data_IF_102673843488
#
_entry.id   IF_102673843488
#
_cell.length_a   1.000
_cell.length_b   1.000
_cell.length_c   1.000
_cell.angle_alpha   90.00
_cell.angle_beta   90.00
_cell.angle_gamma   90.00
#
_symmetry.space_group_name_H-M   'P 1'
#
loop_
_entity.id
_entity.type
_entity.pdbx_description
1 polymer ?
#
# COMPACT_ATOMS: atom_id res chain seq x y z
N UNK A 1 -12.86 -21.03 -11.75
CA UNK A 1 -12.61 -19.56 -11.45
C UNK A 1 -11.06 -19.99 -11.56
N UNK A 2 -10.39 -18.60 -12.12
CA UNK A 2 -8.16 -18.60 -12.10
C UNK A 2 -8.36 -17.92 -10.99
N UNK A 3 -7.36 -18.85 -10.07
CA UNK A 3 -6.60 -19.00 -8.85
C UNK A 3 -6.24 -17.03 -8.51
N UNK A 4 -6.20 -16.40 -7.99
CA UNK A 4 -6.15 -14.99 -7.81
C UNK A 4 -4.93 -15.15 -6.48
N UNK A 5 -4.44 -16.39 -6.00
CA UNK A 5 -3.05 -16.29 -4.55
C UNK A 5 -2.68 -17.90 -4.97
N UNK A 6 -1.17 -18.08 -4.67
CA UNK A 6 -0.55 -19.02 -4.74
C UNK A 6 -0.82 -20.56 -3.79
N UNK A 7 -1.65 -20.18 -2.95
CA UNK A 7 -2.30 -21.05 -1.97
C UNK A 7 -2.78 -22.18 -2.32
N UNK A 8 -2.45 -23.51 -2.07
CA UNK A 8 -3.50 -24.50 -2.11
C UNK A 8 -4.26 -24.98 -1.01
N UNK A 9 -5.71 -25.28 -0.84
CA UNK A 9 -6.61 -25.59 -0.50
C UNK A 9 -6.10 -26.88 0.30
N UNK A 10 -5.54 -27.93 -1.15
CA UNK A 10 -5.34 -28.99 -0.24
C UNK A 10 -4.24 -29.08 0.59
N UNK A 11 -3.17 -28.34 0.76
CA UNK A 11 -2.09 -28.15 2.06
C UNK A 11 -2.59 -26.80 3.15
N UNK A 12 -3.61 -26.91 3.55
CA UNK A 12 -4.04 -25.81 4.23
C UNK A 12 -3.57 -25.79 5.52
N UNK A 13 -3.22 -26.92 5.84
CA UNK A 13 -2.49 -27.36 6.90
C UNK A 13 -0.85 -26.48 7.31
N UNK A 14 -0.26 -26.80 5.90
CA UNK A 14 1.28 -26.13 6.12
C UNK A 14 1.15 -24.63 5.77
N UNK A 15 0.00 -24.02 5.75
CA UNK A 15 0.23 -22.34 6.32
C UNK A 15 -0.03 -21.81 7.41
N UNK A 16 1.09 -22.10 8.14
CA UNK A 16 0.99 -21.83 9.68
C UNK A 16 1.16 -20.55 10.36
N UNK A 17 1.78 -19.56 8.85
CA UNK A 17 1.86 -17.98 8.93
C UNK A 17 0.70 -17.15 9.08
N UNK A 18 0.00 -17.86 8.06
CA UNK A 18 -1.47 -17.51 7.40
C UNK A 18 -2.40 -17.05 8.39
N UNK A 19 -2.87 -15.78 9.13
CA UNK A 19 -3.47 -15.33 9.75
C UNK A 19 -4.62 -15.36 9.50
N UNK A 20 -6.11 -15.70 10.00
CA UNK A 20 -6.88 -16.30 8.98
C UNK A 20 -8.19 -15.16 9.71
N UNK A 21 -8.01 -14.28 11.41
CA UNK A 21 -8.99 -14.12 11.57
C UNK A 21 -9.03 -12.93 11.21
N UNK A 22 -9.93 -11.82 11.93
CA UNK A 22 -10.25 -10.15 11.49
C UNK A 22 -9.24 -9.77 11.96
N UNK A 23 -8.70 -9.98 13.30
CA UNK A 23 -7.93 -9.42 14.72
C UNK A 23 -6.70 -10.13 14.19
N UNK A 24 -5.57 -9.54 14.00
CA UNK A 24 -4.01 -9.65 13.69
C UNK A 24 -3.26 -9.22 14.54
N UNK A 25 -2.89 -9.90 15.61
CA UNK A 25 -2.18 -9.65 16.97
C UNK A 25 -0.43 -9.51 16.16
N UNK A 26 0.40 -9.20 16.65
CA UNK A 26 1.34 -9.04 15.73
C UNK A 26 2.29 -8.36 16.89
N UNK A 27 2.90 -8.97 17.69
CA UNK A 27 4.04 -8.85 18.89
C UNK A 27 4.81 -8.20 19.14
N UNK A 28 5.76 -8.30 17.69
CA UNK A 28 7.12 -7.94 16.99
C UNK A 28 7.14 -7.76 15.60
N UNK A 29 7.52 -6.09 15.28
CA UNK A 29 7.69 -6.24 14.08
C UNK A 29 9.28 -7.17 13.40
N UNK A 30 8.81 -7.59 12.24
CA UNK A 30 9.70 -8.07 11.47
C UNK A 30 10.38 -7.19 11.34
N UNK A 31 11.91 -7.54 11.78
CA UNK A 31 13.01 -6.22 11.50
C UNK A 31 14.24 -7.63 10.82
N UNK A 32 13.95 -8.28 10.01
CA UNK A 32 14.53 -8.97 9.22
C UNK A 32 15.24 -9.07 7.48
N UNK A 33 16.59 -8.75 7.87
CA UNK A 33 16.89 -8.20 6.30
C UNK A 33 17.28 -6.80 6.04
N UNK A 34 17.02 -5.86 5.08
CA UNK A 34 16.60 -4.63 5.29
C UNK A 34 15.38 -3.88 5.91
N UNK A 35 14.87 -4.53 6.14
CA UNK A 35 13.28 -3.99 6.80
C UNK A 35 14.16 -2.74 8.17
N UNK A 36 14.02 -1.75 7.64
CA UNK A 36 14.19 -0.32 8.70
C UNK A 36 13.31 -0.07 9.47
N UNK A 37 12.73 0.04 10.89
CA UNK A 37 12.29 0.87 11.38
C UNK A 37 12.43 2.18 11.36
N UNK A 38 13.55 2.80 10.92
CA UNK A 38 13.43 4.33 10.74
C UNK A 38 13.29 4.92 10.38
N UNK A 39 12.04 4.69 9.42
CA UNK A 39 11.22 5.55 8.24
C UNK A 39 9.94 5.47 9.35
N UNK A 40 9.40 6.73 10.08
CA UNK A 40 8.70 7.21 10.83
C UNK A 40 7.15 6.80 9.83
N UNK A 41 6.13 6.03 10.26
CA UNK A 41 5.09 5.83 9.25
C UNK A 41 5.31 4.30 8.27
N UNK A 42 6.29 3.95 9.01
CA UNK A 42 6.70 2.21 7.99
C UNK A 42 5.36 1.47 8.92
N UNK A 43 4.55 0.51 7.91
CA UNK A 43 3.85 -0.24 8.86
C UNK A 43 4.91 -1.48 8.87
N UNK A 44 4.59 -2.62 9.80
CA UNK A 44 4.75 -3.74 10.21
C UNK A 44 5.16 -4.91 8.63
N UNK A 45 6.42 -5.59 8.47
CA UNK A 45 6.14 -6.07 7.11
C UNK A 45 5.16 -7.29 6.84
N UNK A 46 4.79 -8.10 8.33
CA UNK A 46 3.88 -9.02 8.41
C UNK A 46 2.30 -8.71 7.76
N UNK A 47 2.47 -7.38 7.74
CA UNK A 47 1.37 -6.71 7.19
C UNK A 47 1.06 -6.60 5.27
N UNK A 48 1.87 -6.30 4.54
CA UNK A 48 2.01 -6.76 3.23
C UNK A 48 2.10 -8.08 3.19
N UNK A 49 2.76 -8.76 3.61
CA UNK A 49 3.00 -10.22 3.61
C UNK A 49 1.85 -10.94 3.41
N UNK A 50 0.90 -10.69 4.52
CA UNK A 50 -0.53 -11.32 4.47
C UNK A 50 -1.24 -10.92 3.57
N UNK A 51 -1.05 -10.00 3.30
CA UNK A 51 -2.10 -9.53 2.28
C UNK A 51 -1.53 -10.07 0.82
N UNK A 52 -0.24 -9.80 0.26
CA UNK A 52 0.21 -10.49 -0.38
C UNK A 52 -0.21 -12.11 -0.44
N UNK A 53 0.14 -12.71 -0.08
CA UNK A 53 -0.23 -14.13 0.32
C UNK A 53 -1.55 -14.60 -0.18
N UNK A 54 -2.45 -14.00 0.55
CA UNK A 54 -4.10 -14.04 0.16
C UNK A 54 -4.77 -13.56 -1.16
N UNK A 55 -4.17 -12.61 -1.63
CA UNK A 55 -4.32 -11.88 -2.40
C UNK A 55 -3.48 -11.71 -3.75
N UNK A 56 -2.88 -12.17 -3.92
CA UNK A 56 -2.02 -12.01 -5.24
C UNK A 56 -0.91 -13.45 -5.31
N UNK A 57 -0.57 -13.80 -6.12
CA UNK A 57 0.78 -14.64 -6.64
C UNK A 57 2.04 -14.07 -7.49
N UNK A 58 2.89 -14.78 -7.51
CA UNK A 58 3.97 -14.87 -7.82
C UNK A 58 3.47 -14.23 -9.39
N UNK A 59 4.43 -13.61 -9.57
CA UNK A 59 4.97 -12.46 -10.89
C UNK A 59 3.54 -11.08 -11.54
N UNK A 60 2.57 -11.18 -10.26
CA UNK A 60 1.35 -10.37 -10.22
C UNK A 60 2.00 -9.11 -10.30
N UNK A 61 1.21 -8.09 -10.28
CA UNK A 61 1.88 -6.64 -10.26
C UNK A 61 1.27 -5.88 -9.31
N UNK A 62 1.97 -5.27 -8.35
CA UNK A 62 1.58 -4.42 -7.17
C UNK A 62 1.82 -3.03 -7.26
N UNK A 63 0.30 -2.12 -6.88
CA UNK A 63 0.88 -0.80 -6.58
C UNK A 63 0.84 -0.36 -5.43
N UNK A 64 1.91 0.49 -4.82
CA UNK A 64 2.25 1.46 -3.33
C UNK A 64 1.63 2.46 -3.93
N UNK A 65 0.79 3.38 -3.78
CA UNK A 65 1.27 4.76 -4.37
C UNK A 65 1.77 5.93 -2.87
N UNK A 66 1.68 5.12 -1.74
CA UNK A 66 2.23 5.81 -0.65
C UNK A 66 3.33 5.12 0.05
N UNK A 67 4.38 4.37 -0.89
CA UNK A 67 5.65 3.48 -0.47
C UNK A 67 6.44 3.64 0.68
N UNK A 68 6.76 5.16 0.94
CA UNK A 68 7.49 5.63 1.90
C UNK A 68 9.10 5.20 1.89
N UNK A 69 9.20 4.03 3.51
CA UNK A 69 10.51 3.26 2.94
C UNK A 69 10.45 1.98 2.60
N UNK A 70 9.70 2.05 1.70
CA UNK A 70 9.78 0.67 0.55
C UNK A 70 9.22 -0.33 1.41
N UNK A 71 8.52 -0.30 2.51
CA UNK A 71 8.46 -2.22 3.25
C UNK A 71 7.25 -2.65 2.15
N UNK A 72 6.52 -2.46 1.58
CA UNK A 72 5.95 -3.21 0.46
C UNK A 72 6.79 -3.73 -0.52
N UNK A 73 7.22 -3.11 -1.35
CA UNK A 73 8.13 -3.25 -2.08
C UNK A 73 9.19 -4.33 -2.04
N UNK A 74 9.45 -4.12 -0.65
CA UNK A 74 10.62 -5.15 -0.10
C UNK A 74 9.88 -6.32 -0.36
N UNK A 75 9.06 -6.61 0.45
CA UNK A 75 7.81 -7.74 0.87
C UNK A 75 7.70 -8.28 -0.33
N UNK A 76 6.81 -7.50 -1.64
CA UNK A 76 6.71 -7.97 -2.77
C UNK A 76 7.93 -8.60 -3.66
N UNK A 77 9.02 -8.29 -3.62
CA UNK A 77 10.07 -8.87 -4.02
C UNK A 77 10.25 -10.00 -3.55
N UNK A 78 10.99 -10.17 -2.12
CA UNK A 78 10.89 -11.62 -1.56
C UNK A 78 9.69 -12.74 -1.68
N UNK A 79 8.50 -11.83 -2.15
CA UNK A 79 8.00 -13.05 -2.30
C UNK A 79 7.40 -13.25 -3.72
N UNK A 80 8.16 -12.54 -5.04
CA UNK A 80 8.22 -12.84 -6.28
C UNK A 80 7.28 -12.22 -6.91
N UNK A 81 7.16 -11.29 -6.25
CA UNK A 81 5.60 -10.05 -6.98
C UNK A 81 6.75 -9.30 -7.52
N UNK A 82 5.88 -8.61 -9.03
CA UNK A 82 6.53 -7.49 -9.35
C UNK A 82 5.87 -5.94 -8.73
N UNK A 83 6.78 -4.73 -8.57
CA UNK A 83 5.69 -3.58 -7.56
C UNK A 83 6.18 -2.38 -8.02
N UNK A 84 5.83 -1.40 -8.25
CA UNK A 84 5.76 -0.06 -8.56
C UNK A 84 5.19 0.78 -7.27
N UNK A 85 6.50 1.38 -6.82
CA UNK A 85 6.28 2.54 -5.54
C UNK A 85 6.16 3.75 -5.39
N UNK A 86 5.35 4.75 -5.69
CA UNK A 86 5.63 6.21 -5.65
C UNK A 86 5.63 6.67 -4.41
N UNK A 87 6.02 7.61 -4.35
CA UNK A 87 6.95 8.74 -2.66
C UNK A 87 7.36 9.81 -3.62
N UNK A 88 6.77 10.85 -2.84
CA UNK A 88 6.18 12.35 -2.41
C UNK A 88 7.81 12.78 -2.39
N UNK A 89 8.30 12.03 -1.80
CA UNK A 89 10.14 12.96 -1.60
C UNK A 89 10.87 12.03 -1.82
N UNK A 90 11.80 13.26 -2.81
CA UNK A 90 12.92 12.81 -3.53
C UNK A 90 14.57 12.02 -2.90
N UNK A 91 14.38 12.30 -1.84
CA UNK A 91 15.11 11.56 -1.10
C UNK A 91 14.85 10.21 0.16
N UNK A 92 13.43 10.15 0.15
CA UNK A 92 13.07 8.92 1.00
C UNK A 92 13.19 7.83 -0.01
N UNK A 93 12.53 8.00 -1.48
CA UNK A 93 12.07 7.55 -2.33
C UNK A 93 13.78 6.87 -3.26
N UNK A 94 15.22 7.63 -3.11
CA UNK A 94 16.84 6.69 -2.95
C UNK A 94 16.80 6.22 -2.23
N UNK A 95 16.51 6.35 -1.10
CA UNK A 95 17.04 5.41 0.32
C UNK A 95 16.28 4.70 0.41
N UNK A 96 14.76 3.82 0.06
CA UNK A 96 14.21 3.56 -0.16
C UNK A 96 14.61 2.18 -1.22
N UNK A 97 14.93 2.93 -2.39
CA UNK A 97 15.30 2.29 -3.50
C UNK A 97 16.71 1.87 -3.43
N UNK A 98 17.55 2.09 -2.85
CA UNK A 98 18.82 1.78 -2.07
C UNK A 98 18.76 0.05 -1.19
N UNK A 99 17.91 0.84 0.19
CA UNK A 99 17.65 -0.88 0.08
C UNK A 99 16.89 -2.32 -0.01
N UNK A 100 15.82 -1.68 -1.16
CA UNK A 100 15.31 -2.22 -2.24
C UNK A 100 16.55 -3.40 -2.80
N UNK A 101 17.41 -2.44 -3.59
CA UNK A 101 18.13 -2.98 -4.40
C UNK A 101 19.27 -4.15 -3.39
N UNK A 102 19.25 -4.34 -2.32
CA UNK A 102 20.63 -4.50 -1.68
C UNK A 102 19.76 -6.66 -1.26
N UNK A 103 18.43 -6.32 -1.78
CA UNK A 103 17.92 -7.84 -1.71
C UNK A 103 17.02 -7.72 -3.17
N UNK A 104 17.75 -7.52 -4.16
CA UNK A 104 17.63 -7.52 -5.47
C UNK A 104 16.60 -9.30 -6.03
N UNK A 105 15.68 -8.66 -6.75
CA UNK A 105 15.72 -10.93 -7.26
C UNK A 105 15.24 -10.51 -8.72
N UNK A 106 15.96 -11.10 -9.28
CA UNK A 106 16.18 -11.11 -10.90
C UNK A 106 14.89 -11.73 -11.58
N UNK A 107 14.15 -12.08 -10.27
CA UNK A 107 12.70 -13.07 -10.93
C UNK A 107 11.39 -12.18 -10.85
N UNK A 108 11.70 -10.81 -10.56
CA UNK A 108 10.35 -10.14 -10.44
C UNK A 108 11.22 -8.70 -10.85
N UNK A 109 10.25 -7.53 -11.26
CA UNK A 109 10.90 -6.03 -11.62
C UNK A 109 10.30 -5.55 -10.08
N UNK A 110 10.88 -4.69 -9.75
CA UNK A 110 10.99 -3.47 -8.26
C UNK A 110 10.92 -2.42 -8.95
N UNK A 111 10.21 -0.91 -9.08
CA UNK A 111 10.40 0.46 -9.29
C UNK A 111 9.95 0.82 -8.53
N UNK A 112 10.92 2.20 -8.00
CA UNK A 112 10.63 3.42 -7.25
C UNK A 112 10.73 4.61 -8.36
N UNK A 113 9.59 5.25 -7.80
CA UNK A 113 8.85 6.21 -8.59
C UNK A 113 9.06 7.25 -7.57
N UNK A 114 9.05 8.93 -8.13
CA UNK A 114 9.10 10.22 -7.25
C UNK A 114 8.35 10.61 -8.08
N UNK A 115 7.43 10.64 -7.31
CA UNK A 115 6.10 11.85 -7.69
C UNK A 115 5.34 11.91 -7.07
N UNK A 116 3.62 12.53 -7.20
CA UNK A 116 2.61 13.11 -6.50
C UNK A 116 1.23 11.85 -6.79
N UNK A 117 1.11 10.99 -5.96
CA UNK A 117 0.02 9.75 -6.48
C UNK A 117 -1.75 10.38 -7.18
N UNK A 118 -1.60 11.58 -6.52
CA UNK A 118 -2.74 12.17 -6.86
C UNK A 118 -3.05 12.37 -8.18
N UNK A 119 -1.83 13.02 -9.04
CA UNK A 119 -1.71 13.09 -11.10
C UNK A 119 -1.02 12.50 -11.47
N UNK A 120 0.04 11.84 -10.56
CA UNK A 120 0.70 11.03 -11.17
C UNK A 120 0.71 9.85 -12.66
N UNK A 121 1.35 10.49 -13.88
CA UNK A 121 0.72 9.11 -15.31
C UNK A 121 1.27 7.90 -14.88
N UNK A 122 0.04 7.07 -13.95
CA UNK A 122 0.23 5.81 -13.73
C UNK A 122 0.35 5.34 -15.22
N UNK A 123 -0.55 5.49 -15.94
CA UNK A 123 -0.35 4.74 -17.78
C UNK A 123 0.70 5.31 -18.34
N UNK A 124 1.68 6.14 -18.45
CA UNK A 124 2.91 5.54 -18.52
C UNK A 124 3.76 4.68 -18.31
N UNK A 125 4.14 4.63 -16.82
CA UNK A 125 4.49 3.45 -16.36
C UNK A 125 3.61 2.24 -16.74
N UNK A 126 2.48 2.22 -16.69
CA UNK A 126 2.07 0.57 -17.68
C UNK A 126 2.31 0.18 -18.63
N UNK A 127 2.54 1.59 -19.94
CA UNK A 127 3.07 1.29 -21.07
C UNK A 127 4.87 0.87 -21.27
N UNK A 128 5.41 1.75 -20.30
CA UNK A 128 7.19 1.13 -20.04
C UNK A 128 7.07 0.06 -19.59
N UNK A 129 6.35 -0.58 -18.64
CA UNK A 129 6.76 -1.64 -17.82
C UNK A 129 6.25 -3.41 -18.43
N UNK A 130 4.88 -2.59 -19.81
CA UNK A 130 4.25 -3.79 -20.45
C UNK A 130 3.53 -4.21 -19.53
N UNK A 131 2.91 -3.73 -18.63
CA UNK A 131 1.87 -3.97 -17.31
C UNK A 131 0.27 -3.75 -18.18
N UNK A 132 -0.25 -5.03 -17.93
CA UNK A 132 -1.35 -4.71 -18.39
C UNK A 132 -2.45 -4.35 -17.51
N UNK A 133 -2.26 -4.24 -16.07
CA UNK A 133 -3.00 -4.02 -15.45
C UNK A 133 -2.43 -4.87 -13.67
N UNK A 134 -2.65 -3.72 -12.46
CA UNK A 134 -2.33 -4.10 -11.67
C UNK A 134 -3.17 -5.17 -10.81
N UNK A 135 -2.65 -6.28 -10.38
CA UNK A 135 -3.30 -7.44 -9.42
C UNK A 135 -4.08 -6.73 -7.40
N UNK A 136 -2.97 -6.23 -7.56
CA UNK A 136 -3.05 -5.54 -5.90
C UNK A 136 -2.89 -3.63 -6.34
N UNK A 137 -3.51 -3.27 -5.12
CA UNK A 137 -2.79 -1.34 -5.19
C UNK A 137 -2.45 -1.94 -3.09
N UNK A 138 -1.66 -1.41 -2.50
CA UNK A 138 -1.61 -1.65 -1.38
C UNK A 138 -1.59 -0.10 -0.76
N UNK A 139 -2.35 0.35 0.33
CA UNK A 139 -2.15 2.48 0.70
C UNK A 139 -2.21 2.13 1.75
N UNK A 140 -1.10 3.28 1.95
CA UNK A 140 -0.87 3.49 3.88
C UNK A 140 -0.14 4.92 3.90
N UNK A 141 -2.18 6.24 3.82
CA UNK A 141 -2.03 7.15 3.88
C UNK A 141 -1.32 7.44 5.35
N UNK A 142 -0.87 9.18 5.02
CA UNK A 142 -0.73 9.49 6.41
C UNK A 142 -2.05 9.65 7.23
N UNK A 143 -1.94 9.89 8.37
CA UNK A 143 -3.07 9.29 9.30
C UNK A 143 -3.66 11.05 9.55
N UNK A 144 -4.00 11.70 8.62
CA UNK A 144 -3.97 13.10 8.62
C UNK A 144 -2.90 14.26 8.98
N UNK A 145 -2.84 14.69 9.72
CA UNK A 145 -2.31 15.54 10.63
C UNK A 145 -1.00 15.30 11.93
N UNK A 146 -1.31 13.75 12.34
CA UNK A 146 -0.96 13.02 13.01
C UNK A 146 0.79 13.37 13.06
N UNK A 147 1.19 13.23 12.06
CA UNK A 147 2.95 13.26 11.73
C UNK A 147 2.78 13.80 10.82
N UNK A 148 3.71 15.20 10.33
CA UNK A 148 4.04 15.79 9.48
C UNK A 148 5.32 15.29 8.82
N UNK A 149 5.49 14.62 7.30
CA UNK A 149 6.02 13.87 6.82
C UNK A 149 7.43 14.91 6.17
N UNK A 150 6.49 15.51 5.76
CA UNK A 150 7.81 16.85 4.73
C UNK A 150 7.12 18.56 4.82
N UNK A 151 8.13 19.22 4.73
CA UNK A 151 7.25 20.62 3.93
C UNK A 151 6.62 20.73 2.92
N UNK A 152 6.82 19.55 1.90
CA UNK A 152 6.53 20.11 0.64
C UNK A 152 4.48 20.24 0.97
N UNK A 153 3.74 21.22 0.08
CA UNK A 153 2.54 21.64 0.10
C UNK A 153 1.43 20.37 -0.72
N UNK A 154 2.25 19.76 -1.17
CA UNK A 154 1.41 18.11 -2.23
C UNK A 154 1.74 16.98 -1.26
N UNK A 155 2.14 17.20 0.24
CA UNK A 155 1.90 16.40 1.35
C UNK A 155 0.33 16.41 1.81
N UNK A 156 -0.18 14.66 1.93
CA UNK A 156 -1.76 14.96 2.29
C UNK A 156 -1.46 15.47 4.17
N UNK A 157 -0.14 15.18 4.42
CA UNK A 157 0.19 15.02 6.14
C UNK A 157 -0.19 16.86 6.43
N UNK A 158 0.20 17.62 5.66
CA UNK A 158 -0.22 18.92 5.84
C UNK A 158 -1.46 19.44 5.16
N UNK A 159 -2.50 18.56 5.10
CA UNK A 159 -4.19 18.85 4.76
C UNK A 159 -4.44 20.00 6.03
N UNK A 160 -4.89 20.92 6.43
CA UNK A 160 -5.73 22.04 7.03
C UNK A 160 -6.84 21.36 7.82
N UNK A 161 -7.40 20.67 7.09
CA UNK A 161 -8.80 20.54 7.34
C UNK A 161 -8.79 18.81 6.96
N UNK A 162 -9.68 17.70 8.09
CA UNK A 162 -10.14 16.84 7.63
C UNK A 162 -10.38 16.38 6.27
N UNK A 163 -11.29 17.46 5.72
CA UNK A 163 -12.06 17.39 4.78
C UNK A 163 -10.98 17.74 3.45
N UNK A 164 -9.88 18.65 3.15
CA UNK A 164 -8.64 18.60 2.63
C UNK A 164 -8.20 17.08 2.03
N UNK A 165 -7.46 16.62 3.33
CA UNK A 165 -7.13 15.45 3.19
C UNK A 165 -8.08 14.00 2.72
N UNK A 166 -9.13 14.68 2.81
CA UNK A 166 -9.97 13.69 2.19
C UNK A 166 -10.27 13.28 0.77
N UNK A 167 -10.10 14.77 0.43
CA UNK A 167 -10.58 14.82 -1.16
C UNK A 167 -9.18 14.51 -1.83
N UNK A 168 -7.73 15.18 -1.05
CA UNK A 168 -6.80 14.42 -1.64
C UNK A 168 -6.38 13.42 -1.52
N UNK A 169 -6.72 12.36 -0.32
CA UNK A 169 -6.80 11.02 -0.57
C UNK A 169 -7.88 10.15 -1.60
N UNK A 170 -9.14 10.93 -1.91
CA UNK A 170 -10.22 10.39 -2.55
C UNK A 170 -9.35 10.70 -4.14
N UNK A 171 -8.60 11.80 -4.39
CA UNK A 171 -7.65 11.82 -5.62
C UNK A 171 -6.58 10.91 -6.25
N UNK A 172 -5.60 10.30 -5.12
CA UNK A 172 -5.30 9.71 -5.34
C UNK A 172 -6.04 7.86 -5.57
N UNK A 173 -6.94 7.47 -4.65
CA UNK A 173 -7.74 6.39 -4.74
C UNK A 173 -8.23 6.27 -6.23
N UNK A 174 -9.06 7.05 -6.68
CA UNK A 174 -9.31 7.39 -8.10
C UNK A 174 -8.31 7.20 -9.06
N UNK A 175 -6.88 7.96 -9.12
CA UNK A 175 -5.58 8.17 -10.00
C UNK A 175 -5.25 6.04 -9.70
N UNK A 176 -5.21 5.67 -8.71
CA UNK A 176 -4.53 4.17 -8.79
C UNK A 176 -5.48 3.11 -9.15
N UNK A 177 -6.79 3.46 -8.36
CA UNK A 177 -7.82 1.82 -8.60
C UNK A 177 -8.35 1.65 -10.34
N UNK A 178 -8.61 2.55 -10.50
CA UNK A 178 -8.69 2.56 -12.26
C UNK A 178 -7.79 1.58 -13.21
N UNK A 179 -6.14 1.40 -12.63
CA UNK A 179 -5.81 0.43 -13.10
C UNK A 179 -5.80 -0.67 -12.61
N UNK A 180 -6.56 -0.87 -11.64
CA UNK A 180 -6.55 -2.68 -10.76
C UNK A 180 -7.19 -3.36 -11.64
N UNK A 181 -7.19 -4.50 -12.01
CA UNK A 181 -7.69 -5.31 -12.53
C UNK A 181 -9.09 -6.00 -12.18
N UNK A 182 -9.94 -5.86 -12.85
CA UNK A 182 -11.38 -6.57 -12.28
C UNK A 182 -11.14 -7.72 -11.63
N UNK A 183 -12.18 -7.26 -10.50
CA UNK A 183 -12.61 -8.74 -9.39
C UNK A 183 -10.82 -8.64 -8.49
N UNK A 184 -10.34 -7.97 -8.44
CA UNK A 184 -8.72 -7.69 -7.30
C UNK A 184 -9.18 -6.71 -6.40
N UNK A 185 -8.49 -6.67 -5.40
CA UNK A 185 -8.47 -6.08 -4.41
C UNK A 185 -7.21 -5.32 -4.37
N UNK A 186 -8.16 -3.83 -3.66
CA UNK A 186 -7.33 -3.09 -3.62
C UNK A 186 -7.60 -3.12 -1.10
N UNK A 187 -6.34 -3.09 -0.87
CA UNK A 187 -5.99 -2.51 0.53
C UNK A 187 -5.91 -1.11 1.03
N UNK A 188 -6.50 -0.50 2.29
CA UNK A 188 -5.95 0.18 2.90
C UNK A 188 -5.75 0.57 4.23
N UNK A 189 -4.41 0.43 5.08
CA UNK A 189 -4.13 0.19 5.79
C UNK A 189 -3.73 1.73 6.66
N UNK A 190 -4.72 1.75 7.72
CA UNK A 190 -5.09 3.33 8.17
C UNK A 190 -5.42 3.15 9.57
N UNK A 191 -4.78 4.07 10.53
CA UNK A 191 -5.18 3.83 12.13
C UNK A 191 -6.02 4.97 12.04
N UNK A 192 -7.07 4.84 13.44
CA UNK A 192 -7.46 6.07 14.13
C UNK A 192 -6.80 7.25 14.49
N UNK A 193 -7.28 8.26 14.52
CA UNK A 193 -6.41 9.40 15.50
C UNK A 193 -7.37 9.72 16.42
N UNK A 194 -6.33 10.03 17.75
CA UNK A 194 -6.99 10.45 19.06
C UNK A 194 -6.45 11.93 19.26
N UNK A 195 -7.60 13.07 19.52
CA UNK A 195 -6.99 14.11 19.48
C UNK A 195 -8.32 15.09 20.14
N UNK A 196 -7.96 15.97 21.26
CA UNK A 196 -8.66 16.77 21.75
C UNK A 196 -9.87 15.54 22.65
N UNK A 197 -9.49 14.43 23.16
CA UNK A 197 -10.51 13.15 24.07
C UNK A 197 -11.74 12.98 22.89
N UNK A 198 -11.33 12.88 22.06
CA UNK A 198 -12.04 12.53 20.65
C UNK A 198 -11.75 11.41 19.96
N UNK A 199 -11.73 10.22 19.34
CA UNK A 199 -11.66 9.03 18.77
C UNK A 199 -11.86 9.99 17.17
N UNK A 200 -10.91 10.12 16.11
CA UNK A 200 -11.06 10.57 14.73
C UNK A 200 -11.27 8.93 14.20
N UNK A 201 -12.32 9.00 13.65
CA UNK A 201 -12.18 6.93 13.32
C UNK A 201 -11.80 7.36 11.43
N UNK A 202 -10.58 7.39 11.44
CA UNK A 202 -10.27 7.37 9.81
C UNK A 202 -10.43 6.87 8.95
N UNK A 203 -10.75 5.16 9.60
CA UNK A 203 -11.57 4.51 8.22
C UNK A 203 -12.70 4.66 8.10
N UNK A 204 -13.72 5.53 8.64
CA UNK A 204 -15.05 5.48 8.58
C UNK A 204 -15.13 7.06 7.78
N UNK A 205 -14.63 7.52 7.33
CA UNK A 205 -14.49 9.01 6.47
C UNK A 205 -13.53 8.62 5.26
N UNK A 206 -12.95 7.57 4.97
CA UNK A 206 -12.47 7.03 3.82
C UNK A 206 -12.44 5.99 3.16
N UNK A 207 -13.22 5.52 3.89
CA UNK A 207 -14.18 4.04 3.28
C UNK A 207 -15.89 4.45 2.71
N UNK A 208 -15.86 4.44 1.17
CA UNK A 208 -16.99 4.73 1.21
C UNK A 208 -18.12 3.97 1.26
N UNK A 209 -18.98 4.43 2.10
CA UNK A 209 -19.97 3.04 2.84
C UNK A 209 -20.79 2.99 1.57
N UNK A 210 -21.19 1.15 1.40
CA UNK A 210 -21.69 0.76 0.55
C UNK A 210 -23.32 1.29 0.74
N UNK A 211 -24.13 2.12 1.97
CA UNK A 211 -24.97 2.66 1.72
C UNK A 211 -24.99 3.68 0.99
N UNK A 212 -23.88 4.46 0.72
CA UNK A 212 -23.65 6.07 0.52
C UNK A 212 -24.48 6.54 -0.68
N UNK A 213 -24.16 5.08 -2.16
CA UNK A 213 -24.57 5.26 -3.34
C UNK A 213 -25.79 4.99 -3.35
N UNK A 214 -26.67 3.85 -2.31
CA UNK A 214 -27.83 4.33 -2.53
C UNK A 214 -28.69 5.23 -2.42
N UNK A 215 -29.09 5.83 -3.37
CA UNK A 215 -30.18 6.94 -3.27
C UNK A 215 -31.59 5.76 -3.92
N UNK A 216 -31.94 5.78 -2.14
CA UNK A 216 -33.47 5.45 -2.51
C UNK A 216 -34.18 5.82 -3.87
N UNK A 217 -34.76 4.77 -4.64
CA UNK A 217 -36.12 4.85 -5.64
C UNK A 217 -37.23 4.11 -4.82
#
# INVERSE_FOLDING_TARGET
MARYNDLDPKYWKEYTDINTDSLWIIDKRDNSGVHSPDYHGNFVPQIPHQLFTRYTKKGDWILDPFMGGGTSLIEAQRMGRNSIGIELQPDIARNSETLINIEHNDNCITKVITGDSRCYNINSLMEQFNIPAFQFVIMHPPYWDIIKFSDNINDLSNSHTLNEFLDSFGMVIDNTTKYLEKNRYCACVIGDKYANSQVIPCLLYTSPSPRDGATSR
#
